data_IF_326459930092
#
_entry.id   IF_326459930092
#
_cell.length_a   1.000
_cell.length_b   1.000
_cell.length_c   1.000
_cell.angle_alpha   90.00
_cell.angle_beta   90.00
_cell.angle_gamma   90.00
#
_symmetry.space_group_name_H-M   'P 1'
#
loop_
_entity.id
_entity.type
_entity.pdbx_description
1 polymer ?
#
# COMPACT_ATOMS: atom_id res chain seq x y z
N UNK A 1 5.17 -31.54 -76.20
CA UNK A 1 5.14 -31.32 -74.72
C UNK A 1 6.48 -31.20 -74.18
N UNK A 2 7.07 -29.72 -73.77
CA UNK A 2 8.55 -29.91 -73.35
C UNK A 2 8.56 -30.36 -72.09
N UNK A 3 8.96 -31.51 -71.45
CA UNK A 3 8.82 -31.66 -70.01
C UNK A 3 10.14 -31.07 -69.38
N UNK A 4 10.13 -29.84 -68.80
CA UNK A 4 11.41 -29.56 -68.39
C UNK A 4 11.95 -30.01 -66.66
N UNK A 5 12.81 -31.10 -67.22
CA UNK A 5 13.84 -31.84 -66.18
C UNK A 5 14.16 -31.10 -65.18
N UNK A 6 13.75 -30.55 -64.33
CA UNK A 6 14.85 -29.47 -63.31
C UNK A 6 16.02 -30.70 -63.02
N UNK A 7 17.20 -30.45 -64.00
CA UNK A 7 18.38 -31.15 -63.43
C UNK A 7 18.54 -30.54 -62.02
N UNK A 8 18.78 -31.21 -61.35
CA UNK A 8 19.54 -31.41 -59.86
C UNK A 8 20.78 -30.78 -59.92
N UNK A 9 21.64 -29.70 -60.47
CA UNK A 9 22.31 -29.10 -60.41
C UNK A 9 23.68 -30.01 -59.13
N UNK A 10 24.44 -30.07 -59.48
CA UNK A 10 25.34 -30.92 -58.14
C UNK A 10 25.28 -29.98 -56.77
N UNK A 11 24.82 -30.20 -55.73
CA UNK A 11 25.14 -30.09 -55.00
C UNK A 11 26.59 -30.01 -54.07
N UNK A 12 27.24 -29.05 -54.35
CA UNK A 12 28.71 -29.44 -54.43
C UNK A 12 29.12 -29.28 -52.31
N UNK A 13 30.04 -29.87 -51.86
CA UNK A 13 30.35 -30.43 -50.28
C UNK A 13 30.12 -28.76 -49.79
N UNK A 14 30.61 -28.05 -50.12
CA UNK A 14 30.93 -26.61 -49.95
C UNK A 14 29.41 -25.98 -49.59
N UNK A 15 28.65 -26.18 -50.93
CA UNK A 15 27.26 -25.41 -50.63
C UNK A 15 26.01 -25.78 -49.54
N UNK A 16 26.29 -27.30 -49.10
CA UNK A 16 26.02 -27.77 -47.91
C UNK A 16 26.48 -27.53 -46.76
N UNK A 17 27.84 -27.37 -47.18
CA UNK A 17 29.07 -26.20 -45.64
C UNK A 17 28.16 -25.55 -45.22
N UNK A 18 27.91 -24.31 -46.64
CA UNK A 18 27.38 -23.14 -46.16
C UNK A 18 26.23 -22.81 -45.71
N UNK A 19 25.38 -23.17 -46.43
CA UNK A 19 23.75 -23.82 -45.74
C UNK A 19 23.72 -24.09 -44.23
N UNK A 20 24.48 -25.33 -43.78
CA UNK A 20 24.63 -25.69 -42.51
C UNK A 20 24.94 -24.16 -41.76
N UNK A 21 26.02 -23.44 -41.79
CA UNK A 21 26.41 -22.43 -41.06
C UNK A 21 25.87 -21.61 -41.38
N UNK A 22 24.74 -20.90 -42.46
CA UNK A 22 23.78 -19.51 -42.25
C UNK A 22 22.45 -20.21 -41.33
N UNK A 23 22.33 -21.60 -41.06
CA UNK A 23 20.94 -22.20 -40.80
C UNK A 23 21.83 -22.03 -38.98
N UNK A 24 23.19 -22.37 -38.70
CA UNK A 24 23.69 -22.47 -37.12
C UNK A 24 23.77 -20.85 -37.15
N UNK A 25 24.43 -19.43 -37.85
CA UNK A 25 24.33 -18.24 -37.26
C UNK A 25 22.77 -17.93 -37.48
N UNK A 26 22.04 -18.24 -38.12
CA UNK A 26 20.24 -17.84 -37.79
C UNK A 26 19.79 -18.32 -36.37
N UNK A 27 20.71 -19.83 -35.86
CA UNK A 27 19.58 -20.13 -34.74
C UNK A 27 20.30 -19.66 -33.64
N UNK A 28 22.02 -19.30 -33.48
CA UNK A 28 22.33 -18.49 -32.86
C UNK A 28 21.91 -16.83 -32.87
N UNK A 29 21.66 -16.14 -33.94
CA UNK A 29 20.93 -15.01 -33.71
C UNK A 29 19.91 -14.89 -32.90
N UNK A 30 18.86 -15.84 -33.15
CA UNK A 30 17.79 -15.96 -32.42
C UNK A 30 17.71 -16.29 -30.99
N UNK A 31 18.47 -17.05 -30.74
CA UNK A 31 19.08 -17.22 -29.56
C UNK A 31 19.71 -15.96 -28.86
N UNK A 32 20.51 -15.26 -29.13
CA UNK A 32 20.89 -14.36 -28.70
C UNK A 32 19.80 -13.16 -28.63
N UNK A 33 18.84 -12.86 -29.77
CA UNK A 33 17.45 -12.14 -29.56
C UNK A 33 16.64 -12.43 -28.08
N UNK A 34 16.35 -13.67 -28.25
CA UNK A 34 15.51 -14.14 -26.89
C UNK A 34 16.60 -13.87 -25.41
N UNK A 35 17.73 -13.68 -25.30
CA UNK A 35 18.53 -13.29 -24.08
C UNK A 35 17.99 -12.34 -23.99
N UNK A 36 18.52 -11.51 -25.16
CA UNK A 36 18.59 -9.73 -24.65
C UNK A 36 16.76 -9.76 -24.36
N UNK A 37 15.80 -9.72 -25.05
CA UNK A 37 14.31 -9.67 -24.36
C UNK A 37 14.39 -10.17 -23.20
N UNK A 38 14.89 -11.15 -22.50
CA UNK A 38 14.51 -11.72 -21.71
C UNK A 38 15.21 -10.50 -20.14
N UNK A 39 16.82 -10.16 -20.81
CA UNK A 39 17.17 -9.60 -20.16
C UNK A 39 16.36 -8.05 -19.92
N UNK A 40 16.36 -7.83 -20.68
CA UNK A 40 15.08 -6.33 -20.74
C UNK A 40 13.83 -6.58 -19.75
N UNK A 41 13.29 -7.83 -19.98
CA UNK A 41 11.78 -8.02 -19.39
C UNK A 41 12.28 -7.97 -17.61
N UNK A 42 13.26 -8.73 -17.42
CA UNK A 42 13.51 -8.80 -16.06
C UNK A 42 14.15 -7.55 -15.43
N UNK A 43 14.80 -6.81 -16.13
CA UNK A 43 15.43 -5.26 -15.77
C UNK A 43 14.14 -4.78 -15.25
N UNK A 44 13.45 -4.73 -16.68
CA UNK A 44 12.10 -3.82 -15.87
C UNK A 44 11.09 -4.31 -14.81
N UNK A 45 10.55 -5.47 -14.76
CA UNK A 45 9.77 -6.16 -13.44
C UNK A 45 10.87 -6.08 -12.39
N UNK A 46 11.68 -5.91 -12.20
CA UNK A 46 12.72 -5.96 -10.96
C UNK A 46 12.91 -4.24 -10.61
N UNK A 47 13.03 -3.40 -11.76
CA UNK A 47 12.41 -1.91 -11.35
C UNK A 47 10.90 -1.85 -10.67
N UNK A 48 10.01 -2.23 -11.60
CA UNK A 48 8.34 -1.78 -11.06
C UNK A 48 8.50 -2.40 -9.55
N UNK A 49 9.28 -3.87 -8.94
CA UNK A 49 8.75 -4.23 -8.18
C UNK A 49 9.97 -3.04 -6.89
N UNK A 50 10.82 -2.74 -6.98
CA UNK A 50 11.65 -1.63 -6.49
C UNK A 50 10.67 -0.54 -6.24
N UNK A 51 10.10 -0.14 -7.10
CA UNK A 51 9.56 0.84 -7.43
C UNK A 51 8.28 1.23 -6.29
N UNK A 52 7.47 -0.14 -6.36
CA UNK A 52 6.43 -0.60 -5.21
C UNK A 52 6.79 -0.70 -4.12
N UNK A 53 7.71 -1.25 -3.55
CA UNK A 53 8.53 -0.88 -2.70
C UNK A 53 8.73 0.16 -1.69
N UNK A 54 9.23 1.53 -2.61
CA UNK A 54 9.47 2.69 -2.19
C UNK A 54 8.27 3.19 -2.00
N UNK A 55 7.05 3.14 -2.88
CA UNK A 55 5.50 3.60 -2.48
C UNK A 55 4.73 2.87 -1.54
N UNK A 56 4.94 1.33 -0.80
CA UNK A 56 4.78 0.85 -0.25
C UNK A 56 5.03 1.58 1.30
N UNK A 57 7.03 1.89 1.28
CA UNK A 57 6.76 2.78 2.27
C UNK A 57 6.54 4.13 2.31
N UNK A 58 6.31 4.74 1.31
CA UNK A 58 5.90 6.09 1.30
C UNK A 58 4.05 5.49 2.30
N UNK A 59 3.41 4.47 1.90
CA UNK A 59 1.74 4.07 2.61
C UNK A 59 1.83 4.04 4.12
N UNK A 60 3.22 3.33 4.42
CA UNK A 60 3.24 3.19 5.36
C UNK A 60 3.81 4.46 6.54
N UNK A 61 4.79 5.32 6.04
CA UNK A 61 4.69 6.76 6.72
C UNK A 61 3.52 7.30 6.54
N UNK A 62 2.36 7.10 6.06
CA UNK A 62 0.98 8.00 6.20
C UNK A 62 0.59 7.31 7.30
N UNK A 63 0.40 6.07 7.39
CA UNK A 63 0.18 5.47 8.56
C UNK A 63 0.15 5.79 9.80
N UNK A 64 1.46 6.22 9.85
CA UNK A 64 2.29 7.02 10.98
C UNK A 64 1.88 8.83 11.39
N UNK A 65 1.40 9.34 10.42
CA UNK A 65 0.71 10.61 10.44
C UNK A 65 -0.98 10.62 10.78
N UNK A 66 -1.32 9.41 11.48
CA UNK A 66 -2.58 9.46 11.93
C UNK A 66 -2.44 10.98 13.16
N UNK A 67 -3.93 11.20 12.91
CA UNK A 67 -4.53 12.05 13.92
C UNK A 67 -4.06 13.63 13.08
N UNK A 68 -3.92 13.83 12.18
CA UNK A 68 -3.15 15.06 11.46
C UNK A 68 -4.34 15.50 10.48
N UNK A 69 -4.21 16.09 9.90
CA UNK A 69 -4.33 16.80 8.46
C UNK A 69 -2.99 16.15 7.61
N UNK A 70 -3.95 15.53 6.52
CA UNK A 70 -3.20 14.36 5.49
C UNK A 70 -3.56 15.07 4.02
N UNK A 71 -2.65 15.23 3.24
CA UNK A 71 -2.76 15.64 1.69
C UNK A 71 -3.35 13.98 1.27
N UNK A 72 -4.72 14.35 1.11
CA UNK A 72 -5.02 12.91 0.73
C UNK A 72 -4.63 12.61 -1.29
N UNK A 73 -4.87 13.60 -1.48
CA UNK A 73 -4.23 13.51 -3.07
C UNK A 73 -3.05 13.14 -3.53
N UNK A 74 -2.05 13.50 -2.41
CA UNK A 74 -0.52 12.37 -2.72
C UNK A 74 -1.24 11.19 -2.05
N UNK A 75 -1.68 10.63 -1.39
CA UNK A 75 -1.99 9.58 -1.36
C UNK A 75 -2.70 8.59 -2.58
N UNK A 76 -3.92 9.59 -2.73
CA UNK A 76 -4.34 9.13 -4.21
C UNK A 76 -3.16 8.64 -5.31
N UNK A 77 -2.41 9.27 -5.57
CA UNK A 77 -1.56 9.28 -6.56
C UNK A 77 -0.80 8.48 -6.46
N UNK A 78 -0.48 7.95 -5.09
CA UNK A 78 0.55 6.77 -4.47
C UNK A 78 -0.58 5.30 -5.30
N UNK A 79 -1.33 5.46 -4.37
CA UNK A 79 -2.24 3.88 -4.74
C UNK A 79 -2.48 3.79 -6.54
N UNK A 80 -2.97 5.25 -6.78
CA UNK A 80 -2.93 5.07 -8.61
C UNK A 80 -1.62 4.85 -9.44
N UNK A 81 -0.25 4.90 -8.76
CA UNK A 81 0.87 4.67 -9.22
C UNK A 81 0.94 2.93 -9.26
N UNK A 82 0.69 2.49 -7.78
CA UNK A 82 0.69 1.13 -7.29
C UNK A 82 -0.18 0.65 -8.34
N UNK A 83 -1.53 0.77 -8.57
CA UNK A 83 -2.49 0.06 -9.29
C UNK A 83 -1.69 -0.19 -10.91
N UNK A 84 -1.44 1.57 -11.01
CA UNK A 84 -0.67 1.20 -12.40
C UNK A 84 0.35 0.21 -12.84
N UNK A 85 1.42 0.27 -11.91
CA UNK A 85 2.83 -0.63 -11.80
C UNK A 85 2.23 -2.43 -11.69
N UNK A 86 1.03 -2.75 -10.90
CA UNK A 86 0.35 -4.17 -10.69
C UNK A 86 0.07 -4.62 -12.55
N UNK A 87 -0.54 -3.40 -13.07
CA UNK A 87 -1.23 -3.89 -14.22
C UNK A 87 -0.04 -4.25 -15.49
N UNK A 88 0.76 -2.91 -15.20
CA UNK A 88 1.99 -2.98 -16.19
C UNK A 88 3.10 -4.33 -15.94
N UNK A 89 3.27 -4.49 -14.82
CA UNK A 89 3.81 -5.66 -14.61
C UNK A 89 3.28 -6.90 -14.80
N UNK A 90 2.31 -7.11 -14.80
CA UNK A 90 1.31 -8.48 -15.49
C UNK A 90 1.59 -8.28 -16.78
N UNK A 91 2.59 -8.14 -17.60
CA UNK A 91 3.01 -8.69 -19.01
C UNK A 91 2.74 -10.31 -18.96
N UNK A 92 2.17 -10.90 -19.62
CA UNK A 92 1.99 -12.13 -20.03
C UNK A 92 3.21 -13.03 -19.76
N UNK A 93 4.13 -12.42 -20.23
CA UNK A 93 5.59 -13.20 -20.23
C UNK A 93 6.01 -13.51 -18.64
N UNK A 94 6.16 -12.32 -17.68
CA UNK A 94 5.95 -12.58 -16.21
C UNK A 94 5.14 -13.07 -15.40
N UNK A 95 3.78 -13.05 -15.96
CA UNK A 95 2.87 -14.09 -15.23
C UNK A 95 2.70 -15.27 -15.67
N UNK A 96 3.75 -15.59 -17.53
CA UNK A 96 3.91 -17.17 -17.07
C UNK A 96 4.90 -17.46 -16.26
N UNK A 97 6.01 -16.98 -15.67
CA UNK A 97 7.00 -17.13 -14.57
C UNK A 97 6.71 -17.32 -13.16
N UNK A 98 5.98 -16.49 -12.73
CA UNK A 98 5.95 -15.89 -11.57
C UNK A 98 3.91 -15.93 -11.38
N UNK A 99 3.63 -16.15 -12.03
CA UNK A 99 1.49 -15.78 -11.82
C UNK A 99 1.11 -16.19 -11.02
N UNK A 100 1.68 -16.75 -9.86
CA UNK A 100 1.03 -17.22 -8.43
C UNK A 100 1.65 -16.35 -7.72
N UNK A 101 2.99 -16.20 -7.49
CA UNK A 101 3.37 -15.09 -6.85
C UNK A 101 2.75 -13.85 -6.80
N UNK A 102 2.49 -13.15 -8.42
CA UNK A 102 1.73 -12.33 -8.43
C UNK A 102 0.36 -11.78 -8.23
N UNK A 103 -0.25 -12.39 -8.16
CA UNK A 103 -1.33 -12.94 -7.67
C UNK A 103 -1.66 -13.14 -6.58
N UNK A 104 -1.18 -13.32 -5.31
CA UNK A 104 -1.11 -12.94 -3.87
C UNK A 104 -0.50 -11.69 -3.75
N UNK A 105 0.52 -11.15 -4.35
CA UNK A 105 0.75 -9.65 -4.29
C UNK A 105 -0.23 -8.73 -4.62
N UNK A 106 -0.89 -8.94 -5.78
CA UNK A 106 -2.21 -8.27 -6.29
C UNK A 106 -3.21 -8.31 -4.74
N UNK A 107 -3.54 -9.55 -4.43
CA UNK A 107 -4.37 -9.95 -3.22
C UNK A 107 -3.70 -9.07 -2.02
N UNK A 108 -2.71 -9.16 -1.77
CA UNK A 108 -2.29 -8.30 -0.79
C UNK A 108 -2.51 -6.75 -0.90
N UNK A 109 -2.01 -6.64 -2.03
CA UNK A 109 -2.31 -4.81 -2.44
C UNK A 109 -3.62 -4.24 -2.61
N UNK A 110 -4.70 -5.34 -2.73
CA UNK A 110 -5.87 -4.89 -2.79
C UNK A 110 -6.76 -4.57 -1.18
N UNK A 111 -6.20 -5.86 -0.17
CA UNK A 111 -6.62 -5.37 1.18
C UNK A 111 -5.96 -4.32 1.39
N UNK A 112 -4.13 -4.02 1.18
CA UNK A 112 -3.47 -2.62 1.67
C UNK A 112 -4.58 -1.33 1.07
N UNK A 113 -5.24 -1.61 -0.08
CA UNK A 113 -6.26 -0.57 -0.65
C UNK A 113 -7.08 -0.05 0.40
N UNK A 114 -7.78 -1.39 0.48
CA UNK A 114 -9.22 -1.18 1.08
C UNK A 114 -8.77 -0.72 2.39
N UNK A 115 -7.65 -1.05 3.10
CA UNK A 115 -7.19 -0.30 4.59
C UNK A 115 -6.77 1.22 4.30
N UNK A 116 -6.31 1.49 2.99
CA UNK A 116 -5.62 3.02 3.44
C UNK A 116 -6.95 3.39 2.97
N UNK A 117 -7.79 3.27 2.56
CA UNK A 117 -9.23 4.07 1.98
C UNK A 117 -10.21 4.34 3.61
N UNK A 118 -10.51 3.07 4.17
CA UNK A 118 -10.87 2.88 5.77
C UNK A 118 -10.29 3.86 6.60
N UNK A 119 -8.39 3.97 6.70
CA UNK A 119 -7.72 4.60 7.56
C UNK A 119 -8.26 6.33 6.84
N UNK A 120 -8.04 6.29 5.79
CA UNK A 120 -8.60 7.86 5.15
C UNK A 120 -9.79 8.12 5.75
N UNK A 121 -10.68 7.59 5.39
CA UNK A 121 -12.06 8.01 6.27
C UNK A 121 -11.97 8.45 7.76
N UNK A 122 -11.68 7.35 8.29
CA UNK A 122 -11.43 7.09 9.67
C UNK A 122 -10.65 8.11 10.75
N UNK A 123 -9.27 8.74 9.75
CA UNK A 123 -8.41 9.96 10.15
C UNK A 123 -9.31 11.25 9.82
N UNK A 124 -10.15 11.03 8.98
CA UNK A 124 -10.66 13.00 8.90
C UNK A 124 -11.67 12.95 9.67
N UNK A 125 -12.83 11.54 9.98
CA UNK A 125 -13.90 11.76 10.82
C UNK A 125 -13.00 12.32 12.38
N UNK A 126 -11.86 11.87 12.70
CA UNK A 126 -11.68 11.71 13.97
C UNK A 126 -11.02 13.07 14.20
N UNK A 127 -10.02 13.30 13.05
CA UNK A 127 -10.05 14.95 13.00
C UNK A 127 -10.81 16.29 12.99
N UNK A 128 -11.64 15.79 12.29
CA UNK A 128 -13.08 16.82 12.22
C UNK A 128 -13.73 16.55 14.02
N UNK A 129 -13.70 15.43 14.42
CA UNK A 129 -14.09 15.33 16.20
C UNK A 129 -13.33 16.16 16.74
N UNK A 130 -12.59 16.30 16.74
CA UNK A 130 -11.54 17.01 17.75
C UNK A 130 -11.75 18.66 17.44
N UNK A 131 -11.87 18.96 16.03
CA UNK A 131 -12.11 20.44 15.73
C UNK A 131 -13.78 20.77 16.78
N UNK A 132 -14.65 19.75 16.28
CA UNK A 132 -16.20 19.88 16.82
C UNK A 132 -15.49 20.12 18.40
N UNK A 133 -15.16 19.33 19.13
CA UNK A 133 -14.80 18.92 20.53
C UNK A 133 -14.28 20.43 21.55
N UNK A 134 -13.47 20.80 20.50
CA UNK A 134 -12.82 22.49 20.90
C UNK A 134 -14.07 23.21 20.83
N UNK A 135 -14.88 23.69 19.43
CA UNK A 135 -15.89 24.48 19.48
C UNK A 135 -17.10 23.97 20.72
N UNK A 136 -17.36 23.01 21.13
CA UNK A 136 -18.24 22.69 22.26
C UNK A 136 -17.49 23.09 23.69
N UNK A 137 -16.19 22.96 23.78
CA UNK A 137 -15.56 22.98 24.89
C UNK A 137 -15.87 25.02 25.38
N UNK A 138 -15.72 25.55 24.36
CA UNK A 138 -15.75 26.86 23.55
C UNK A 138 -17.16 27.72 24.34
N UNK A 139 -18.10 26.97 23.92
CA UNK A 139 -19.31 26.58 24.00
C UNK A 139 -19.94 26.66 25.77
N UNK A 140 -19.14 25.77 25.81
CA UNK A 140 -19.95 24.86 27.28
C UNK A 140 -18.95 25.85 28.47
N UNK A 141 -17.95 26.67 28.02
CA UNK A 141 -17.53 28.30 28.80
C UNK A 141 -18.26 29.25 28.85
N UNK A 142 -19.02 29.68 27.94
CA UNK A 142 -20.20 30.59 28.15
C UNK A 142 -21.43 29.65 28.36
N UNK A 143 -21.70 29.02 28.97
CA UNK A 143 -23.27 28.72 29.54
C UNK A 143 -22.68 29.17 31.00
N UNK A 144 -24.47 29.00 31.75
CA UNK A 144 -24.47 29.18 33.26
C UNK A 144 -23.87 27.96 33.79
N UNK A 145 -23.00 26.59 33.61
CA UNK A 145 -22.98 25.63 34.95
C UNK A 145 -21.61 26.10 35.37
N UNK A 146 -21.63 25.43 36.31
CA UNK A 146 -20.56 25.68 37.64
C UNK A 146 -18.98 25.91 37.18
N UNK A 147 -18.17 26.34 37.46
CA UNK A 147 -16.60 26.40 36.95
C UNK A 147 -16.17 25.05 37.10
N UNK A 148 -16.37 23.89 37.83
CA UNK A 148 -16.14 23.04 38.48
C UNK A 148 -16.24 22.25 37.37
N UNK A 149 -17.35 22.51 36.55
CA UNK A 149 -17.80 21.07 35.54
C UNK A 149 -17.55 21.57 33.92
N UNK A 150 -17.15 23.59 34.33
CA UNK A 150 -16.67 23.80 32.89
C UNK A 150 -15.05 23.38 32.98
N UNK A 151 -14.41 23.06 34.31
CA UNK A 151 -12.94 22.25 33.96
C UNK A 151 -12.53 20.93 34.06
N UNK A 152 -14.02 20.41 34.39
CA UNK A 152 -14.27 18.72 33.50
C UNK A 152 -14.57 18.91 32.50
N UNK A 153 -14.76 19.57 31.79
CA UNK A 153 -15.01 19.74 30.01
C UNK A 153 -14.07 20.02 29.40
N UNK A 154 -13.24 20.53 30.19
CA UNK A 154 -11.74 20.87 29.99
C UNK A 154 -10.73 19.77 29.76
N UNK A 155 -10.60 19.38 31.49
CA UNK A 155 -9.83 18.01 31.51
C UNK A 155 -10.05 16.81 30.44
N UNK A 156 -11.36 16.81 30.29
CA UNK A 156 -11.93 15.65 29.07
C UNK A 156 -11.41 15.71 27.93
N UNK A 157 -11.25 17.26 27.12
CA UNK A 157 -11.20 17.69 25.63
C UNK A 157 -9.27 17.74 26.24
N UNK A 158 -8.66 18.36 27.18
CA UNK A 158 -7.11 17.55 27.33
C UNK A 158 -6.57 16.18 27.31
N UNK A 159 -7.70 15.30 28.02
CA UNK A 159 -7.45 13.81 27.53
C UNK A 159 -7.24 13.02 26.50
N UNK A 160 -8.43 13.75 25.47
CA UNK A 160 -8.35 13.17 24.53
C UNK A 160 -7.51 13.86 23.30
N UNK A 161 -7.12 15.01 23.78
CA UNK A 161 -6.09 15.42 22.75
C UNK A 161 -4.77 15.02 23.00
N UNK A 162 -4.78 14.18 24.33
CA UNK A 162 -3.35 13.78 24.48
C UNK A 162 -3.46 11.99 23.78
N UNK A 163 -4.69 11.04 23.81
CA UNK A 163 -4.48 10.72 22.95
C UNK A 163 -3.99 10.78 21.20
N UNK A 164 -4.62 11.54 20.87
CA UNK A 164 -3.94 12.14 19.30
C UNK A 164 -2.54 12.44 19.35
N UNK A 165 -2.05 12.83 20.44
CA UNK A 165 -0.35 13.09 20.57
C UNK A 165 0.55 11.77 20.93
N UNK A 166 -0.44 10.70 21.18
CA UNK A 166 0.32 9.21 21.54
C UNK A 166 0.93 9.27 22.86
N UNK A 167 0.22 10.33 23.28
CA UNK A 167 0.58 10.68 25.40
C UNK A 167 -0.24 9.60 25.84
N UNK A 168 0.28 8.62 26.63
CA UNK A 168 -0.76 7.73 27.10
C UNK A 168 -1.58 8.62 28.58
N UNK A 169 -2.42 8.19 28.62
CA UNK A 169 -3.58 8.74 29.27
C UNK A 169 -3.89 7.60 30.63
N UNK A 170 -4.24 8.04 31.58
CA UNK A 170 -5.23 7.42 32.69
C UNK A 170 -6.58 7.10 31.98
N UNK A 171 -7.15 6.00 31.59
CA UNK A 171 -8.38 5.42 31.46
C UNK A 171 -9.50 5.25 32.24
N UNK A 172 -9.47 5.41 33.43
CA UNK A 172 -9.76 5.20 34.53
C UNK A 172 -10.06 6.86 35.03
N UNK A 173 -9.39 8.11 35.27
CA UNK A 173 -9.50 9.11 35.34
C UNK A 173 -10.23 9.70 34.41
N UNK A 174 -10.43 9.79 32.78
CA UNK A 174 -10.87 9.51 31.80
C UNK A 174 -12.36 9.73 32.24
N UNK A 175 -12.97 8.19 32.39
CA UNK A 175 -14.43 7.64 32.54
C UNK A 175 -14.98 8.14 33.66
N UNK A 176 -14.00 9.02 34.89
CA UNK A 176 -14.35 9.33 35.73
C UNK A 176 -14.92 10.62 35.50
N UNK A 177 -13.95 11.52 34.57
CA UNK A 177 -14.56 12.75 34.25
C UNK A 177 -15.58 12.79 32.95
N UNK A 178 -15.94 11.94 32.45
CA UNK A 178 -17.29 11.75 31.46
C UNK A 178 -18.00 11.37 32.58
N UNK A 179 -18.36 10.08 33.56
CA UNK A 179 -18.96 10.21 34.63
C UNK A 179 -19.60 11.40 35.41
N UNK A 180 -18.48 12.20 35.67
CA UNK A 180 -18.79 13.31 36.76
C UNK A 180 -20.26 14.32 36.04
N UNK A 181 -19.31 14.37 34.88
CA UNK A 181 -20.35 15.16 33.36
C UNK A 181 -21.20 14.99 33.49
N UNK A 182 -21.37 13.38 33.54
CA UNK A 182 -22.89 13.04 32.75
C UNK A 182 -24.48 13.43 33.34
N UNK A 183 -24.54 14.04 35.07
CA UNK A 183 -25.44 14.34 35.46
C UNK A 183 -26.00 15.79 35.35
N UNK A 184 -24.72 16.65 34.65
CA UNK A 184 -24.88 18.23 34.13
C UNK A 184 -25.48 18.55 32.86
N UNK A 185 -25.65 16.58 32.34
CA UNK A 185 -26.12 16.83 30.98
C UNK A 185 -27.97 16.92 30.80
N UNK A 186 -28.27 17.59 29.83
CA UNK A 186 -29.98 18.10 29.93
C UNK A 186 -29.84 17.75 28.39
N UNK A 187 -30.69 17.05 27.37
CA UNK A 187 -30.42 16.58 26.09
C UNK A 187 -30.67 17.57 24.73
N UNK A 188 -29.44 17.65 24.43
CA UNK A 188 -29.11 18.75 23.36
C UNK A 188 -28.59 19.76 23.67
N UNK A 189 -28.20 19.70 24.96
CA UNK A 189 -27.16 20.66 25.38
C UNK A 189 -25.30 20.40 24.88
N UNK A 190 -24.77 21.26 25.13
CA UNK A 190 -23.18 21.59 24.62
C UNK A 190 -22.85 20.64 25.26
N UNK A 191 -22.88 19.81 26.46
CA UNK A 191 -22.35 19.06 27.28
C UNK A 191 -22.87 17.29 26.97
N UNK A 192 -24.32 17.66 26.37
CA UNK A 192 -24.56 16.22 25.68
C UNK A 192 -23.79 16.01 24.51
N UNK A 193 -23.70 16.55 23.47
CA UNK A 193 -22.80 16.73 22.54
C UNK A 193 -21.45 16.70 22.36
N UNK A 194 -20.63 17.12 23.73
CA UNK A 194 -19.36 16.85 23.84
C UNK A 194 -19.17 14.94 24.39
N UNK A 195 -20.12 14.91 25.45
CA UNK A 195 -19.40 13.24 26.09
C UNK A 195 -20.36 12.18 24.95
N UNK A 196 -21.37 12.37 23.73
CA UNK A 196 -21.77 11.94 22.59
C UNK A 196 -20.23 12.02 21.88
N UNK A 197 -19.68 12.81 21.32
CA UNK A 197 -18.76 12.94 20.48
C UNK A 197 -17.32 12.50 21.24
N UNK A 198 -16.50 12.96 22.69
CA UNK A 198 -15.85 11.79 23.01
C UNK A 198 -16.13 10.61 22.97
N UNK A 199 -17.53 9.31 23.29
CA UNK A 199 -17.42 8.59 23.59
C UNK A 199 -17.35 7.77 21.71
N UNK A 200 -18.01 8.72 21.19
CA UNK A 200 -17.65 8.43 19.57
C UNK A 200 -15.94 8.52 19.36
N UNK A 201 -15.27 9.19 19.49
CA UNK A 201 -14.03 9.69 19.37
C UNK A 201 -12.90 8.08 19.86
N UNK A 202 -13.28 7.57 20.92
CA UNK A 202 -12.79 6.71 21.92
C UNK A 202 -13.09 5.15 21.34
N UNK A 203 -14.30 5.15 20.77
CA UNK A 203 -14.78 3.92 19.51
C UNK A 203 -13.35 3.84 18.46
N UNK A 204 -13.74 5.35 18.16
CA UNK A 204 -12.99 5.31 16.20
C UNK A 204 -11.50 5.05 16.57
N UNK A 205 -10.85 5.75 17.77
CA UNK A 205 -9.54 5.14 18.36
C UNK A 205 -9.13 4.07 18.02
N UNK A 206 -9.58 3.35 19.12
CA UNK A 206 -9.82 1.78 19.12
C UNK A 206 -9.75 0.79 17.78
N UNK A 207 -10.97 1.37 16.79
CA UNK A 207 -11.06 0.83 15.21
C UNK A 207 -9.63 1.73 14.58
N UNK A 208 -9.07 2.95 14.60
CA UNK A 208 -7.78 3.15 14.27
C UNK A 208 -6.20 2.30 14.53
N UNK A 209 -6.68 1.82 16.09
CA UNK A 209 -4.99 0.72 16.45
C UNK A 209 -5.59 -0.45 15.66
N UNK A 210 -6.61 -0.73 15.43
CA UNK A 210 -6.79 -2.43 14.75
C UNK A 210 -6.72 -2.00 13.31
N UNK A 211 -6.75 -0.87 12.80
CA UNK A 211 -5.85 -0.52 11.01
C UNK A 211 -4.54 -0.51 11.40
N UNK A 212 -3.68 -0.02 12.43
CA UNK A 212 -2.41 0.01 12.08
C UNK A 212 -1.98 -1.17 12.29
N UNK A 213 -2.53 -1.83 13.35
CA UNK A 213 -2.04 -3.81 13.70
C UNK A 213 -2.43 -4.36 12.37
N UNK A 214 -3.47 -4.51 11.46
CA UNK A 214 -3.80 -4.93 10.40
C UNK A 214 -2.63 -4.33 9.22
N UNK A 215 -2.47 -2.81 9.09
CA UNK A 215 -1.33 -3.23 8.28
C UNK A 215 0.02 -3.35 8.18
N UNK A 216 0.43 -3.36 9.87
CA UNK A 216 1.88 -4.00 10.33
C UNK A 216 1.54 -6.01 9.81
N UNK A 217 0.53 -6.43 10.08
CA UNK A 217 0.03 -7.88 9.90
C UNK A 217 -0.25 -8.31 8.20
N UNK A 218 -0.47 -7.21 7.80
CA UNK A 218 -0.82 -7.77 6.03
C UNK A 218 0.40 -7.99 5.81
N UNK A 219 1.60 -7.91 5.92
CA UNK A 219 3.19 -8.65 5.25
C UNK A 219 3.43 -8.19 4.26
N UNK A 220 3.07 -7.55 3.34
CA UNK A 220 2.71 -6.96 1.63
C UNK A 220 4.03 -6.65 1.82
N UNK A 221 4.60 -5.75 2.23
CA UNK A 221 6.68 -5.43 2.42
C UNK A 221 7.15 -6.74 2.05
N UNK A 222 6.85 -7.60 3.23
CA UNK A 222 7.55 -8.80 3.07
C UNK A 222 7.63 -9.58 1.99
N UNK A 223 6.52 -9.37 1.24
CA UNK A 223 5.98 -10.42 0.29
C UNK A 223 6.90 -10.10 -0.88
N UNK A 224 6.77 -8.31 -1.18
CA UNK A 224 7.51 -7.69 -2.10
C UNK A 224 8.84 -8.44 -2.09
N UNK A 225 9.15 -8.02 -0.96
CA UNK A 225 10.65 -8.70 -1.28
C UNK A 225 11.42 -9.76 -0.93
N UNK A 226 10.20 -10.92 -0.77
CA UNK A 226 10.63 -12.26 -1.23
C UNK A 226 10.49 -12.59 -2.79
N UNK A 227 10.11 -11.54 -3.25
CA UNK A 227 9.37 -11.75 -5.00
C UNK A 227 10.73 -10.80 -5.90
N UNK A 228 11.08 -10.13 -4.92
CA UNK A 228 12.40 -9.44 -5.47
C UNK A 228 13.67 -10.97 -5.10
N UNK A 229 13.66 -11.03 -4.19
CA UNK A 229 14.93 -11.98 -3.83
C UNK A 229 14.75 -13.18 -4.72
N UNK A 230 13.79 -13.74 -5.06
CA UNK A 230 13.59 -14.85 -6.25
C UNK A 230 14.10 -14.33 -7.15
N UNK A 231 13.73 -13.27 -7.92
CA UNK A 231 13.94 -12.76 -9.41
C UNK A 231 15.73 -12.73 -9.24
N UNK A 232 16.05 -11.86 -8.33
CA UNK A 232 17.57 -11.94 -8.69
C UNK A 232 18.22 -13.41 -8.25
N UNK A 233 17.76 -14.15 -8.09
CA UNK A 233 18.44 -15.64 -7.63
C UNK A 233 18.29 -16.26 -9.20
N UNK A 234 17.23 -16.17 -9.84
CA UNK A 234 17.04 -16.42 -11.38
C UNK A 234 17.32 -16.14 -12.21
N UNK A 235 17.99 -14.72 -12.39
CA UNK A 235 18.56 -13.90 -13.12
C UNK A 235 20.32 -14.21 -12.73
N UNK A 236 20.40 -14.52 -11.85
CA UNK A 236 22.09 -15.32 -11.16
C UNK A 236 22.08 -16.90 -12.07
N UNK A 237 20.86 -17.52 -12.25
CA UNK A 237 21.14 -19.32 -12.52
C UNK A 237 20.89 -18.56 -13.36
N UNK A 238 20.13 -17.89 -14.71
CA UNK A 238 20.08 -18.25 -15.78
C UNK A 238 21.18 -17.50 -16.69
N UNK A 239 22.43 -15.88 -16.03
CA UNK A 239 22.95 -15.76 -15.77
C UNK A 239 24.62 -17.20 -16.18
N UNK A 240 24.30 -17.60 -15.25
CA UNK A 240 25.14 -18.60 -14.38
C UNK A 240 25.56 -20.24 -16.00
N UNK A 241 23.91 -20.14 -15.95
CA UNK A 241 23.49 -21.42 -16.97
C UNK A 241 24.16 -20.59 -18.59
N UNK A 242 24.28 -19.67 -18.40
CA UNK A 242 24.81 -18.67 -20.38
C UNK A 242 26.51 -18.80 -19.90
N UNK A 243 27.26 -19.27 -18.78
CA UNK A 243 29.03 -19.17 -18.63
C UNK A 243 29.08 -20.80 -18.94
N UNK A 244 28.61 -21.23 -18.53
CA UNK A 244 28.69 -23.24 -19.09
C UNK A 244 27.71 -23.81 -20.03
#
# INVERSE_FOLDING_TARGET
MSNKSFSLKHIDGFVVLFISFVVTLSILLVYLLKIDQNLKIHKEYRNNIEEIIVLDQQLDNFFLQRYQYLDYDTICKIMDRLEALFDDAISQKIYALHGQELRDLKSLFEKKNRLTEDFKSLNSRMTNAVHYMFDLRKSIKSTGLSDEKKKTADEIFFQVTQLIMDIPIDEEILHSHINSLRPSVTEGCACDHLLKQVNQFLKDFEIMQGYMDENHDIGFHAALRAVLSKLEQQHETDINKQKT
#
